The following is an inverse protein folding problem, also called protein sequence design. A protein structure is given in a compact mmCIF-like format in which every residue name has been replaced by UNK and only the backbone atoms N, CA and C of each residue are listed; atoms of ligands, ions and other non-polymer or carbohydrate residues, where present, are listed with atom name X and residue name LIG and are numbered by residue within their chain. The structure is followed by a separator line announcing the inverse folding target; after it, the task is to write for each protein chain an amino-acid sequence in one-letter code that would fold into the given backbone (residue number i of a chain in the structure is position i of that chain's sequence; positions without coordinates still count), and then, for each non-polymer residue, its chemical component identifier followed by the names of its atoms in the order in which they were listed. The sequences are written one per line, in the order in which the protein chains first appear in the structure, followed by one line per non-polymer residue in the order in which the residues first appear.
data_IF_835420008071
#
_entry.id   IF_835420008071
#
_cell.length_a   1.000
_cell.length_b   1.000
_cell.length_c   1.000
_cell.angle_alpha   90.00
_cell.angle_beta   90.00
_cell.angle_gamma   90.00
#
_symmetry.space_group_name_H-M   'P 1'
#
loop_
_entity.id
_entity.type
_entity.pdbx_description
1 polymer ?
#
# COMPACT_ATOMS: atom_id res chain seq x y z
N UNK A 1 -19.87 26.67 -32.81
CA UNK A 1 -19.40 26.22 -31.22
C UNK A 1 -18.29 26.14 -31.65
N UNK A 2 -17.05 26.80 -31.03
CA UNK A 2 -15.91 26.42 -30.97
C UNK A 2 -15.44 25.48 -29.84
N UNK A 3 -14.40 24.66 -30.56
CA UNK A 3 -14.58 23.49 -29.42
C UNK A 3 -13.14 24.08 -29.34
N UNK A 4 -12.98 24.29 -27.67
CA UNK A 4 -11.65 25.02 -27.41
C UNK A 4 -10.66 24.17 -27.78
N UNK A 5 -9.65 24.33 -27.98
CA UNK A 5 -8.32 23.91 -28.42
C UNK A 5 -7.06 23.01 -27.76
N UNK A 6 -8.09 23.49 -26.34
CA UNK A 6 -7.83 22.41 -25.27
C UNK A 6 -8.24 20.81 -25.76
N UNK A 7 -9.34 20.87 -26.37
CA UNK A 7 -9.66 19.34 -26.10
C UNK A 7 -9.22 18.68 -27.75
N UNK A 8 -8.37 19.58 -28.96
CA UNK A 8 -7.47 18.92 -29.82
C UNK A 8 -6.41 18.34 -29.33
N UNK A 9 -5.73 18.81 -28.49
CA UNK A 9 -4.56 18.36 -27.12
C UNK A 9 -3.36 19.30 -28.16
N UNK A 10 -3.56 20.33 -29.03
CA UNK A 10 -2.36 20.86 -29.66
C UNK A 10 -1.56 21.25 -28.18
N UNK A 11 -1.78 21.59 -26.86
CA UNK A 11 -0.58 22.39 -25.89
C UNK A 11 -1.00 21.01 -24.74
N UNK A 12 -0.04 19.68 -25.12
CA UNK A 12 0.30 18.58 -23.73
C UNK A 12 0.52 19.41 -22.60
N UNK A 13 1.02 20.31 -22.72
CA UNK A 13 1.63 20.96 -21.15
C UNK A 13 0.46 21.62 -20.50
N UNK A 14 -0.08 22.58 -20.89
CA UNK A 14 -1.15 22.92 -20.22
C UNK A 14 -2.37 21.88 -19.85
N UNK A 15 -2.41 20.95 -20.77
CA UNK A 15 -3.10 19.70 -20.18
C UNK A 15 -2.76 18.73 -19.06
N UNK A 16 -1.28 19.25 -19.36
CA UNK A 16 -0.58 18.44 -17.98
C UNK A 16 -0.55 19.22 -16.99
N UNK A 17 -0.22 20.25 -16.64
CA UNK A 17 -0.71 21.34 -15.89
C UNK A 17 -2.33 21.09 -15.09
N UNK A 18 -2.93 21.37 -16.05
CA UNK A 18 -4.54 21.12 -15.31
C UNK A 18 -4.72 19.57 -14.98
N UNK A 19 -4.28 18.79 -15.57
CA UNK A 19 -4.81 17.07 -14.92
C UNK A 19 -4.02 16.84 -13.45
N UNK A 20 -2.59 17.76 -13.35
CA UNK A 20 -1.95 17.40 -12.17
C UNK A 20 -2.64 18.17 -11.40
N UNK A 21 -3.75 19.30 -11.48
CA UNK A 21 -4.39 19.46 -10.02
C UNK A 21 -5.40 18.74 -9.64
N UNK A 22 -5.53 17.57 -10.31
CA UNK A 22 -6.61 16.91 -10.07
C UNK A 22 -5.94 15.68 -8.89
N UNK A 23 -4.60 15.23 -8.94
CA UNK A 23 -3.59 14.90 -8.53
C UNK A 23 -4.69 13.48 -7.10
N UNK A 24 -5.21 14.30 -6.80
CA UNK A 24 -5.80 13.93 -4.86
C UNK A 24 -7.67 13.32 -5.35
N UNK A 25 -8.14 14.10 -6.58
CA UNK A 25 -9.21 13.39 -6.75
C UNK A 25 -9.10 12.42 -8.32
N UNK A 26 -9.40 11.04 -7.01
CA UNK A 26 -9.39 9.84 -8.08
C UNK A 26 -10.75 9.95 -9.28
N UNK A 27 -11.83 10.69 -8.96
CA UNK A 27 -13.12 10.23 -9.81
C UNK A 27 -13.17 11.15 -10.86
N UNK A 28 -12.12 12.81 -10.56
CA UNK A 28 -11.70 13.09 -11.99
C UNK A 28 -10.56 12.32 -12.91
N UNK A 29 -9.88 12.12 -11.99
CA UNK A 29 -8.90 11.36 -13.10
C UNK A 29 -9.32 10.34 -13.60
N UNK A 30 -10.06 9.78 -13.21
CA UNK A 30 -10.76 8.66 -13.70
C UNK A 30 -11.96 8.65 -14.81
N UNK A 31 -12.43 10.21 -14.36
CA UNK A 31 -13.22 11.25 -15.87
C UNK A 31 -12.02 10.67 -17.20
N UNK A 32 -10.93 11.43 -16.91
CA UNK A 32 -9.64 12.36 -17.61
C UNK A 32 -9.16 10.91 -18.48
N UNK A 33 -8.99 9.33 -17.83
CA UNK A 33 -8.82 8.04 -18.65
C UNK A 33 -9.51 8.04 -19.82
N UNK A 34 -10.60 8.38 -19.70
CA UNK A 34 -11.93 8.51 -20.31
C UNK A 34 -12.44 9.17 -21.68
N UNK A 35 -11.08 10.47 -21.80
CA UNK A 35 -11.68 11.38 -22.38
C UNK A 35 -10.70 11.34 -23.84
N UNK A 36 -9.41 10.85 -24.04
CA UNK A 36 -8.90 10.79 -25.01
C UNK A 36 -7.62 9.95 -24.44
N UNK A 37 -6.72 9.34 -25.33
CA UNK A 37 -5.07 8.69 -25.18
C UNK A 37 -3.92 9.84 -24.65
N UNK A 38 -4.42 11.19 -24.73
CA UNK A 38 -3.48 11.74 -23.83
C UNK A 38 -3.68 12.45 -22.57
N UNK A 39 -5.06 12.30 -21.99
CA UNK A 39 -5.67 12.51 -21.02
C UNK A 39 -5.10 11.48 -20.15
N UNK A 40 -5.93 10.26 -20.61
CA UNK A 40 -5.20 8.79 -19.87
C UNK A 40 -3.81 8.60 -19.91
N UNK A 41 -2.59 9.03 -20.30
CA UNK A 41 -1.55 8.88 -20.52
C UNK A 41 -0.86 9.86 -19.58
N UNK A 42 -1.76 10.79 -18.67
CA UNK A 42 -1.19 11.62 -17.59
C UNK A 42 -2.09 11.26 -16.24
N UNK A 43 -3.51 11.23 -16.50
CA UNK A 43 -3.87 10.58 -15.77
C UNK A 43 -3.75 9.23 -14.71
N UNK A 44 -3.49 8.81 -15.53
CA UNK A 44 -3.08 6.96 -14.91
C UNK A 44 -2.02 6.89 -14.37
N UNK A 45 -0.75 7.55 -14.55
CA UNK A 45 0.29 7.49 -13.65
C UNK A 45 -0.24 7.89 -12.46
N UNK A 46 -0.61 9.26 -12.08
CA UNK A 46 -1.67 9.75 -10.86
C UNK A 46 -2.45 9.28 -10.23
N UNK A 47 -3.47 8.11 -10.60
CA UNK A 47 -3.89 7.00 -10.21
C UNK A 47 -3.37 6.02 -9.85
N UNK A 48 -2.29 5.87 -10.05
CA UNK A 48 -1.71 4.80 -9.76
C UNK A 48 -0.19 4.96 -8.61
N UNK A 49 -0.24 6.44 -8.64
CA UNK A 49 1.18 6.78 -7.26
C UNK A 49 0.44 6.11 -6.43
N UNK A 50 -0.97 6.31 -6.09
CA UNK A 50 -1.45 5.42 -4.13
C UNK A 50 -2.74 4.53 -4.64
N UNK A 51 -2.48 3.59 -5.61
CA UNK A 51 -3.74 2.68 -6.08
C UNK A 51 -4.49 1.98 -4.64
N UNK A 52 -3.79 1.91 -3.35
CA UNK A 52 -4.36 1.38 -2.36
C UNK A 52 -4.74 2.70 -1.40
N UNK A 53 -4.96 4.00 -1.78
CA UNK A 53 -5.54 4.98 -1.32
C UNK A 53 -6.79 4.79 -1.42
N UNK A 54 -7.30 4.30 -2.17
CA UNK A 54 -8.81 3.92 -2.92
C UNK A 54 -9.72 3.48 -1.73
N UNK A 55 -10.66 3.79 -0.75
CA UNK A 55 -11.15 2.87 -0.17
C UNK A 55 -12.00 1.66 -0.73
N UNK A 56 -12.24 1.16 0.05
CA UNK A 56 -12.61 -0.62 -0.21
C UNK A 56 -14.03 0.28 -0.91
N UNK A 57 -14.16 0.64 -1.69
CA UNK A 57 -15.94 1.04 -2.71
C UNK A 57 -15.80 -0.66 -3.08
N UNK A 58 -17.36 -0.74 -3.06
CA UNK A 58 -17.62 -2.17 -4.05
C UNK A 58 -17.34 -2.33 -5.50
N UNK A 59 -16.76 -3.07 -5.90
CA UNK A 59 -16.60 -3.23 -7.41
C UNK A 59 -14.84 -2.73 -7.61
N UNK A 60 -14.05 -1.86 -7.27
CA UNK A 60 -13.36 -0.94 -8.07
C UNK A 60 -11.81 -1.71 -7.46
N UNK A 61 -11.97 -1.91 -5.84
CA UNK A 61 -10.50 -2.09 -5.09
C UNK A 61 -9.90 -3.29 -5.38
N UNK A 62 -10.22 -4.21 -5.82
CA UNK A 62 -9.66 -5.85 -6.10
C UNK A 62 -9.32 -5.60 -7.22
N UNK A 63 -9.74 -5.09 -7.91
CA UNK A 63 -9.16 -4.66 -9.70
C UNK A 63 -7.88 -4.85 -9.72
N UNK A 64 -6.85 -3.35 -8.78
CA UNK A 64 -5.78 -3.25 -8.64
C UNK A 64 -4.84 -4.17 -9.08
N UNK A 65 -5.27 -5.55 -7.56
CA UNK A 65 -4.66 -6.73 -7.65
C UNK A 65 -4.63 -7.55 -8.59
N UNK A 66 -5.95 -7.64 -9.30
CA UNK A 66 -5.71 -8.55 -11.03
C UNK A 66 -4.68 -8.09 -11.71
N UNK A 67 -4.41 -6.50 -11.71
CA UNK A 67 -3.69 -5.50 -12.66
C UNK A 67 -2.49 -6.27 -12.34
N UNK A 68 -2.32 -5.88 -11.07
CA UNK A 68 -0.37 -6.47 -10.56
C UNK A 68 -0.48 -8.15 -11.23
N UNK A 69 -1.65 -8.54 -10.83
CA UNK A 69 -0.84 -10.01 -10.69
C UNK A 69 -1.00 -10.27 -12.37
N UNK A 70 -1.18 -9.62 -13.38
CA UNK A 70 -0.31 -9.64 -14.72
C UNK A 70 0.68 -9.29 -15.44
N UNK A 71 1.28 -9.18 -14.30
CA UNK A 71 3.09 -8.82 -14.36
C UNK A 71 3.74 -9.26 -13.49
N UNK A 72 3.56 -10.45 -12.99
CA UNK A 72 3.87 -11.42 -12.52
C UNK A 72 4.59 -12.65 -13.33
N UNK A 73 5.94 -13.28 -12.80
CA UNK A 73 6.33 -14.44 -13.87
C UNK A 73 5.55 -15.43 -13.47
N UNK A 74 5.78 -16.33 -14.79
CA UNK A 74 4.64 -17.79 -14.50
C UNK A 74 5.33 -18.56 -13.03
N UNK A 75 6.25 -18.83 -12.37
CA UNK A 75 6.11 -19.26 -11.02
C UNK A 75 5.47 -18.85 -10.18
N UNK A 76 5.56 -17.21 -9.87
CA UNK A 76 4.95 -16.68 -9.24
C UNK A 76 3.08 -16.64 -8.90
N UNK A 77 3.06 -16.89 -10.31
CA UNK A 77 1.27 -17.07 -11.16
C UNK A 77 1.17 -18.39 -10.35
N UNK A 78 1.59 -19.98 -10.82
CA UNK A 78 1.26 -21.00 -10.43
C UNK A 78 1.30 -21.25 -8.76
N UNK A 79 2.32 -20.15 -7.89
CA UNK A 79 2.42 -20.37 -6.98
C UNK A 79 0.70 -19.77 -6.21
N UNK A 80 0.42 -18.98 -6.92
CA UNK A 80 -1.09 -17.92 -6.45
C UNK A 80 -2.13 -18.75 -6.63
N UNK A 81 -2.00 -19.37 -7.96
CA UNK A 81 -2.99 -20.32 -8.44
C UNK A 81 -2.87 -21.74 -7.43
N UNK A 82 -1.79 -22.13 -7.48
CA UNK A 82 -1.95 -23.04 -6.16
C UNK A 82 -2.47 -23.00 -4.73
N UNK A 83 -2.25 -21.72 -4.37
CA UNK A 83 -2.67 -21.17 -3.27
C UNK A 83 -4.07 -20.62 -2.82
N UNK A 84 -4.38 -20.78 -3.74
CA UNK A 84 -6.04 -19.99 -4.01
C UNK A 84 -6.90 -20.90 -4.92
N UNK A 85 -7.55 -21.92 -4.67
CA UNK A 85 -8.64 -22.76 -6.13
C UNK A 85 -9.14 -21.48 -6.55
N UNK A 86 -8.56 -20.92 -7.77
CA UNK A 86 -8.83 -20.01 -8.63
C UNK A 86 -9.55 -20.56 -10.03
N UNK A 87 -10.36 -19.92 -10.17
CA UNK A 87 -11.31 -20.44 -11.61
C UNK A 87 -11.35 -19.30 -12.03
N UNK A 88 -11.05 -17.74 -11.62
CA UNK A 88 -12.70 -16.72 -11.93
C UNK A 88 -11.16 -15.41 -13.48
N UNK A 89 -9.82 -15.74 -13.46
CA UNK A 89 -9.11 -14.81 -13.67
C UNK A 89 -8.07 -15.34 -14.94
N UNK A 90 -8.43 -15.70 -16.10
CA UNK A 90 -7.22 -16.03 -17.06
C UNK A 90 -5.90 -14.91 -17.50
N UNK A 91 -5.31 -15.16 -16.27
CA UNK A 91 -4.02 -13.76 -16.43
C UNK A 91 -3.23 -14.16 -17.84
N UNK A 92 -3.40 -14.53 -19.05
CA UNK A 92 -3.65 -14.60 -20.03
C UNK A 92 -4.06 -13.97 -21.22
N UNK A 93 -5.28 -13.31 -20.41
CA UNK A 93 -5.87 -12.70 -21.56
C UNK A 93 -5.45 -11.02 -22.03
N UNK A 94 -4.99 -10.52 -21.02
CA UNK A 94 -4.92 -9.22 -21.88
C UNK A 94 -3.29 -8.28 -21.20
N UNK A 95 -2.56 -8.04 -22.64
CA UNK A 95 -2.12 -7.34 -22.22
C UNK A 95 -1.84 -5.88 -21.82
N UNK A 96 -1.59 -5.42 -20.84
CA UNK A 96 -1.90 -3.76 -19.82
C UNK A 96 -0.99 -3.57 -20.86
N UNK A 97 -1.59 -2.05 -21.07
CA UNK A 97 -1.50 -0.62 -21.90
C UNK A 97 -0.49 -0.09 -21.02
N UNK A 98 -0.26 0.17 -19.58
CA UNK A 98 0.88 0.85 -19.14
C UNK A 98 1.75 -0.56 -17.93
N UNK A 99 2.71 0.00 -18.06
CA UNK A 99 3.40 -0.76 -16.88
C UNK A 99 3.18 -0.25 -15.45
N UNK A 100 2.37 -0.75 -15.11
CA UNK A 100 1.79 -0.30 -13.59
C UNK A 100 2.20 -0.40 -12.71
N UNK A 101 3.30 -1.52 -11.93
CA UNK A 101 4.24 -2.02 -10.81
C UNK A 101 5.04 -0.66 -11.42
N UNK A 102 5.71 -0.20 -11.78
CA UNK A 102 6.49 0.83 -11.90
C UNK A 102 6.31 2.15 -11.57
N UNK A 103 4.43 2.71 -12.17
CA UNK A 103 3.60 3.84 -11.33
C UNK A 103 3.66 3.99 -9.84
N UNK A 104 3.94 3.07 -9.06
CA UNK A 104 3.69 3.15 -7.93
C UNK A 104 4.34 4.06 -7.03
N UNK A 105 4.06 5.26 -6.33
CA UNK A 105 4.87 6.25 -5.63
C UNK A 105 4.61 6.34 -3.89
N UNK A 106 3.42 5.44 -3.67
CA UNK A 106 2.97 5.18 -2.19
C UNK A 106 2.58 3.98 -1.65
N UNK A 107 3.58 3.47 -0.64
CA UNK A 107 3.24 2.13 -0.34
C UNK A 107 2.47 2.23 1.24
N UNK A 108 1.80 1.69 1.32
CA UNK A 108 1.36 1.70 2.62
C UNK A 108 0.59 0.23 2.84
N UNK A 109 1.10 -0.79 3.63
CA UNK A 109 1.09 -2.23 4.10
C UNK A 109 0.07 -2.45 4.90
N UNK A 110 -0.44 -1.87 5.79
CA UNK A 110 -2.01 -1.76 6.24
C UNK A 110 -2.79 -2.19 5.03
N UNK A 111 -2.94 -1.35 3.96
CA UNK A 111 -4.18 -1.03 3.26
C UNK A 111 -3.89 -2.27 1.71
N UNK A 112 -2.57 -2.16 1.79
CA UNK A 112 -2.52 -3.48 0.95
C UNK A 112 -2.70 -4.58 1.39
N UNK A 113 -3.05 -5.08 2.48
CA UNK A 113 -3.10 -6.32 2.91
C UNK A 113 -4.81 -6.46 3.55
N UNK A 114 -5.79 -5.43 3.67
CA UNK A 114 -6.67 -5.31 3.63
C UNK A 114 -7.19 -5.40 1.84
N UNK A 115 -6.46 -4.67 0.99
CA UNK A 115 -6.79 -4.81 -0.47
C UNK A 115 -6.56 -6.39 -0.53
N UNK A 116 -5.93 -7.06 -0.39
CA UNK A 116 -5.39 -8.37 -0.44
C UNK A 116 -6.34 -9.47 0.05
N UNK A 117 -7.51 -8.83 1.69
CA UNK A 117 -8.11 -9.49 2.39
C UNK A 117 -9.73 -9.30 1.09
N UNK A 118 -9.59 -8.48 0.59
CA UNK A 118 -10.97 -7.99 0.00
C UNK A 118 -10.77 -8.93 -1.53
N UNK A 119 -9.55 -8.67 -1.86
CA UNK A 119 -9.76 -9.26 -3.23
C UNK A 119 -9.47 -11.29 -2.89
N UNK A 120 -9.54 -11.67 -1.78
CA UNK A 120 -9.12 -13.36 -1.43
C UNK A 120 -10.77 -13.68 -0.88
N UNK A 121 -12.10 -12.58 -0.31
CA UNK A 121 -13.32 -12.58 -0.02
C UNK A 121 -14.06 -12.39 -1.05
N UNK A 122 -13.72 -11.46 -2.31
CA UNK A 122 -14.37 -11.13 -3.58
C UNK A 122 -14.94 -12.23 -4.20
N UNK A 123 -13.50 -13.04 -4.06
CA UNK A 123 -13.58 -14.29 -5.36
C UNK A 123 -13.96 -15.92 -4.46
N UNK A 124 -14.44 -15.69 -3.50
CA UNK A 124 -15.12 -16.90 -2.96
C UNK A 124 -15.98 -16.80 -2.95
N UNK A 125 -17.18 -15.78 -3.44
CA UNK A 125 -18.66 -16.10 -3.51
C UNK A 125 -18.80 -16.69 -5.04
N UNK A 126 -19.81 -17.41 -5.21
CA UNK A 126 -20.38 -18.30 -6.38
C UNK A 126 -21.16 -17.59 -6.48
N UNK A 127 -21.79 -17.09 -7.74
CA UNK A 127 -22.93 -16.09 -7.55
C UNK A 127 -24.46 -16.88 -7.73
N UNK A 128 -24.29 -17.90 -6.97
CA UNK A 128 -25.28 -18.71 -7.01
C UNK A 128 -25.73 -19.59 -5.38
N UNK A 129 -25.34 -19.54 -4.70
CA UNK A 129 -25.45 -19.77 -3.22
C UNK A 129 -25.48 -19.43 -2.03
N UNK A 130 -26.99 -19.16 -1.69
CA UNK A 130 -27.67 -18.86 -0.79
C UNK A 130 -27.10 -19.12 0.60
N UNK A 131 -26.04 -19.82 0.92
CA UNK A 131 -26.32 -21.00 1.85
C UNK A 131 -24.88 -21.19 2.68
N UNK A 132 -23.75 -20.00 2.50
CA UNK A 132 -22.34 -19.55 3.24
C UNK A 132 -22.99 -18.08 3.79
N UNK A 133 -23.37 -17.76 4.13
CA UNK A 133 -23.73 -16.09 4.29
C UNK A 133 -23.37 -15.21 5.55
N UNK A 134 -22.87 -16.31 6.70
CA UNK A 134 -23.41 -15.58 8.19
C UNK A 134 -21.52 -15.05 8.12
N UNK A 135 -20.28 -15.71 7.81
CA UNK A 135 -18.76 -15.02 7.93
C UNK A 135 -18.66 -14.19 6.67
N UNK A 136 -18.77 -14.89 5.65
CA UNK A 136 -18.95 -13.11 4.40
C UNK A 136 -19.83 -12.34 4.89
N UNK A 137 -21.13 -12.40 4.54
CA UNK A 137 -21.40 -11.07 4.79
C UNK A 137 -21.63 -10.25 6.20
N UNK A 138 -20.79 -10.48 7.02
CA UNK A 138 -20.43 -10.15 8.47
C UNK A 138 -19.11 -9.41 8.30
N UNK A 139 -17.94 -10.18 7.12
CA UNK A 139 -16.78 -8.99 6.97
C UNK A 139 -17.25 -8.13 5.67
N UNK A 140 -17.84 -8.44 4.98
CA UNK A 140 -18.89 -7.20 3.94
C UNK A 140 -18.89 -6.02 4.72
N UNK A 141 -20.11 -6.42 5.61
CA UNK A 141 -20.43 -5.17 6.66
C UNK A 141 -19.07 -4.29 7.30
N UNK A 142 -18.17 -4.86 8.02
CA UNK A 142 -17.29 -4.51 8.31
C UNK A 142 -16.37 -3.86 7.37
N UNK A 143 -16.72 -4.05 6.21
CA UNK A 143 -15.42 -2.99 5.03
C UNK A 143 -15.99 -2.03 4.79
N UNK A 144 -17.27 -1.93 4.76
CA UNK A 144 -17.80 -1.42 4.28
C UNK A 144 -18.96 0.34 5.64
N UNK A 145 -18.62 -0.34 6.73
CA UNK A 145 -18.43 0.22 7.96
C UNK A 145 -17.80 1.63 8.07
N UNK A 146 -17.66 2.91 7.61
CA UNK A 146 -16.78 3.73 7.67
C UNK A 146 -15.89 3.85 9.49
N UNK A 147 -16.68 3.16 10.41
CA UNK A 147 -16.18 3.39 11.88
C UNK A 147 -15.35 2.30 11.91
N UNK A 148 -15.15 1.08 10.94
CA UNK A 148 -14.30 0.39 11.49
C UNK A 148 -12.96 0.52 11.48
N UNK A 149 -12.07 0.27 12.46
CA UNK A 149 -10.48 -0.07 12.64
C UNK A 149 -9.69 -0.72 11.43
N UNK A 150 -9.09 0.17 10.73
CA UNK A 150 -8.32 -1.18 9.40
C UNK A 150 -7.40 -2.06 10.54
N UNK A 151 -7.19 -1.82 11.81
CA UNK A 151 -6.52 -3.07 12.54
C UNK A 151 -7.54 -4.21 12.90
N UNK A 152 -8.67 -4.13 13.48
CA UNK A 152 -9.71 -4.85 13.76
C UNK A 152 -9.85 -6.01 12.45
N UNK A 153 -10.63 -5.31 11.13
CA UNK A 153 -10.25 -6.35 10.08
C UNK A 153 -8.79 -7.23 10.15
N UNK A 154 -7.58 -6.95 10.05
CA UNK A 154 -6.48 -7.39 10.37
C UNK A 154 -6.29 -8.66 11.33
N UNK A 155 -7.23 -8.07 12.54
CA UNK A 155 -7.30 -8.99 13.47
C UNK A 155 -7.88 -10.14 13.62
N UNK A 156 -8.88 -9.71 12.38
CA UNK A 156 -10.16 -11.11 12.11
C UNK A 156 -9.34 -12.29 11.51
N UNK A 157 -8.03 -11.38 10.71
CA UNK A 157 -7.64 -12.67 9.40
C UNK A 157 -6.20 -12.65 9.48
N UNK A 158 -5.66 -12.97 10.78
CA UNK A 158 -4.61 -13.21 10.97
C UNK A 158 -3.62 -14.25 10.77
N UNK A 159 -4.42 -15.47 11.05
CA UNK A 159 -3.87 -16.45 10.49
C UNK A 159 -3.86 -17.44 8.66
N UNK A 160 -4.34 -16.02 8.07
CA UNK A 160 -4.80 -16.35 6.80
C UNK A 160 -3.07 -16.15 5.79
N UNK A 161 -2.44 -16.98 5.79
CA UNK A 161 -1.21 -17.74 5.39
C UNK A 161 -1.36 -16.96 4.03
N UNK A 162 -2.54 -17.00 3.00
CA UNK A 162 -2.46 -16.68 1.82
C UNK A 162 -2.13 -14.87 1.55
N UNK A 163 -2.89 -14.31 2.80
CA UNK A 163 -2.32 -12.70 3.01
C UNK A 163 -1.14 -12.17 2.69
N UNK A 164 -0.48 -13.20 4.08
CA UNK A 164 1.08 -12.92 4.12
C UNK A 164 1.91 -13.53 2.32
N UNK A 165 1.15 -14.35 2.11
CA UNK A 165 1.90 -14.89 0.80
C UNK A 165 1.48 -13.99 -0.93
N UNK A 166 0.42 -13.40 -0.66
CA UNK A 166 0.20 -12.73 -2.07
C UNK A 166 1.02 -11.03 -1.83
N UNK A 167 0.72 -10.84 -0.44
CA UNK A 167 1.12 -9.68 -0.17
C UNK A 167 3.11 -9.40 -0.55
N UNK A 168 3.41 -10.80 0.23
CA UNK A 168 5.32 -10.97 -0.42
C UNK A 168 5.01 -11.13 -1.63
N UNK A 169 4.47 -11.93 -2.72
CA UNK A 169 4.38 -11.00 -3.91
C UNK A 169 4.13 -10.00 -4.74
N UNK A 170 3.30 -9.05 -4.08
CA UNK A 170 3.48 -7.70 -4.62
C UNK A 170 4.43 -7.05 -3.99
N UNK A 171 5.19 -7.04 -2.81
CA UNK A 171 6.14 -5.95 -2.47
C UNK A 171 6.96 -6.73 -3.45
N UNK A 172 7.60 -7.74 -3.65
CA UNK A 172 8.38 -8.49 -4.38
C UNK A 172 8.30 -8.06 -6.00
N UNK A 173 7.29 -7.97 -6.86
CA UNK A 173 6.83 -7.56 -7.74
C UNK A 173 7.46 -5.99 -7.86
N UNK A 174 6.94 -4.80 -6.98
CA UNK A 174 7.52 -3.67 -7.16
C UNK A 174 8.90 -3.45 -6.81
N UNK A 175 9.48 -4.31 -6.09
CA UNK A 175 10.76 -4.06 -5.94
C UNK A 175 11.44 -4.67 -7.61
N UNK A 176 10.73 -5.99 -8.22
CA UNK A 176 11.80 -6.21 -9.02
C UNK A 176 11.56 -5.70 -10.42
N UNK A 177 10.64 -4.44 -10.02
CA UNK A 177 10.23 -3.36 -11.24
C UNK A 177 10.94 -1.89 -10.96
N UNK A 178 11.90 -2.07 -10.12
CA UNK A 178 12.70 -0.75 -9.83
C UNK A 178 11.76 0.32 -9.50
N UNK A 179 10.91 -0.14 -8.51
CA UNK A 179 10.08 1.15 -7.93
C UNK A 179 10.70 1.97 -6.80
N UNK A 180 10.38 3.58 -7.36
CA UNK A 180 10.82 4.04 -6.12
C UNK A 180 10.05 5.11 -5.53
N UNK A 181 9.56 4.65 -3.85
CA UNK A 181 8.81 5.56 -3.45
C UNK A 181 8.99 6.72 -3.42
N UNK A 182 8.06 7.48 -2.74
CA UNK A 182 7.80 9.13 -1.94
C UNK A 182 7.45 8.91 -1.11
N UNK A 183 6.49 8.10 -0.50
CA UNK A 183 6.14 7.90 0.74
C UNK A 183 6.03 6.11 1.21
N UNK A 184 6.58 6.00 2.19
CA UNK A 184 6.12 4.76 2.80
C UNK A 184 5.81 5.04 3.72
N UNK A 185 4.51 4.01 4.35
CA UNK A 185 3.71 4.01 5.30
C UNK A 185 3.78 2.07 6.36
N UNK A 186 4.48 2.61 7.24
CA UNK A 186 4.55 1.12 7.95
C UNK A 186 3.70 0.90 9.21
N UNK A 187 2.66 0.15 8.91
CA UNK A 187 1.88 0.80 10.51
C UNK A 187 0.80 -1.20 10.34
N UNK A 188 1.33 -1.43 11.52
CA UNK A 188 1.31 -3.10 11.62
C UNK A 188 0.71 -3.07 13.22
N UNK A 189 0.01 -4.51 13.41
CA UNK A 189 -0.39 -4.72 14.28
C UNK A 189 0.72 -5.70 15.27
N UNK A 190 1.88 -5.74 15.84
CA UNK A 190 2.48 -6.94 16.31
C UNK A 190 2.44 -8.33 17.44
N UNK A 191 1.11 -8.20 17.74
CA UNK A 191 0.56 -9.63 18.14
C UNK A 191 0.28 -10.42 17.03
N UNK A 192 -0.11 -9.54 15.87
CA UNK A 192 -0.95 -10.54 14.66
C UNK A 192 -0.09 -10.61 13.53
N UNK A 193 0.69 -9.63 13.69
CA UNK A 193 1.78 -9.34 11.79
C UNK A 193 3.08 -9.89 11.80
N UNK A 194 3.33 -10.24 13.12
CA UNK A 194 5.20 -10.28 13.04
C UNK A 194 5.54 -11.15 12.15
N UNK A 195 5.83 -11.94 11.60
CA UNK A 195 6.07 -13.08 10.73
C UNK A 195 5.94 -12.02 9.23
N UNK A 196 4.99 -11.03 8.95
CA UNK A 196 4.78 -10.32 7.73
C UNK A 196 5.46 -9.26 7.72
N UNK A 197 5.56 -8.94 8.69
CA UNK A 197 6.69 -7.40 9.33
C UNK A 197 8.28 -7.62 9.20
N UNK A 198 8.80 -8.93 9.92
CA UNK A 198 9.72 -9.52 9.94
C UNK A 198 10.70 -9.59 8.25
N UNK A 199 9.48 -10.39 7.32
CA UNK A 199 9.42 -10.21 6.01
C UNK A 199 9.54 -9.23 4.90
N UNK A 200 9.01 -8.57 5.35
CA UNK A 200 8.95 -7.33 4.81
C UNK A 200 10.05 -6.31 5.38
N UNK A 201 10.48 -5.74 6.42
CA UNK A 201 11.86 -5.35 6.95
C UNK A 201 12.59 -5.89 6.18
N UNK A 202 12.76 -7.50 6.09
CA UNK A 202 14.31 -8.09 5.64
C UNK A 202 14.34 -7.38 4.05
N UNK A 203 13.00 -7.21 3.46
CA UNK A 203 12.79 -7.35 2.18
C UNK A 203 13.25 -5.97 1.68
N UNK A 204 13.01 -4.76 2.85
CA UNK A 204 13.44 -3.33 2.68
C UNK A 204 14.68 -3.29 2.66
N UNK A 205 15.70 -3.92 3.63
CA UNK A 205 17.04 -3.45 4.05
C UNK A 205 17.67 -4.38 2.92
N UNK A 206 17.28 -5.21 2.25
CA UNK A 206 17.73 -5.98 1.06
C UNK A 206 17.64 -5.18 -0.40
N UNK A 207 16.92 -4.24 -0.08
CA UNK A 207 16.40 -3.58 -1.67
C UNK A 207 16.67 -1.81 -1.66
N UNK A 208 17.67 -1.22 -0.62
CA UNK A 208 17.90 0.18 -0.46
C UNK A 208 17.68 1.30 -1.29
N UNK A 209 17.05 0.35 -2.62
CA UNK A 209 16.60 1.48 -4.18
C UNK A 209 15.24 1.64 -3.46
N UNK A 210 14.74 0.67 -3.46
CA UNK A 210 13.19 0.99 -3.23
C UNK A 210 12.90 1.90 -2.01
N UNK A 211 13.78 2.40 -1.20
CA UNK A 211 13.95 3.45 0.08
C UNK A 211 14.75 4.76 -0.24
N UNK A 212 15.53 4.95 -1.38
CA UNK A 212 16.08 6.28 -2.18
C UNK A 212 15.24 7.50 -2.35
N UNK A 213 14.23 7.49 -2.43
CA UNK A 213 13.61 8.27 -2.60
C UNK A 213 12.34 8.73 -1.79
N UNK A 214 12.61 8.27 -0.71
CA UNK A 214 11.07 8.45 0.43
C UNK A 214 11.11 10.03 1.29
N UNK A 215 10.31 10.60 0.93
CA UNK A 215 9.94 12.41 1.35
C UNK A 215 9.03 12.22 2.37
N UNK A 216 8.00 10.78 2.27
CA UNK A 216 7.14 10.92 4.01
C UNK A 216 7.35 9.22 4.04
N UNK A 217 7.66 9.48 5.32
CA UNK A 217 8.11 8.39 6.27
C UNK A 217 6.97 7.97 7.10
N UNK A 218 5.94 6.96 7.53
CA UNK A 218 4.89 7.29 8.62
C UNK A 218 5.23 5.92 8.84
N UNK A 219 5.64 5.60 10.20
CA UNK A 219 5.85 4.11 10.94
C UNK A 219 4.61 4.07 12.04
N UNK A 220 3.80 3.40 12.23
CA UNK A 220 2.74 3.40 13.64
C UNK A 220 2.18 2.02 13.99
N UNK A 221 2.08 2.31 15.50
CA UNK A 221 1.89 0.56 15.75
C UNK A 221 0.31 1.04 16.62
N UNK A 222 -0.73 0.10 16.29
CA UNK A 222 -1.97 0.45 17.00
C UNK A 222 -2.79 -0.11 17.87
N UNK A 223 -1.77 -1.08 18.60
CA UNK A 223 -2.01 -1.65 20.17
C UNK A 223 -1.02 -1.20 21.29
N UNK A 224 -1.15 -0.39 21.65
CA UNK A 224 -0.70 -0.28 23.30
C UNK A 224 -1.85 -0.20 24.05
N UNK A 225 -2.98 -1.28 23.86
CA UNK A 225 -3.53 -1.30 25.45
C UNK A 225 -2.99 -2.04 26.09
N UNK A 226 -3.07 -1.52 27.09
CA UNK A 226 -1.71 -1.78 28.21
C UNK A 226 -1.88 -3.50 29.36
N UNK A 227 -2.15 -3.95 28.59
CA UNK A 227 -2.65 -5.48 29.45
C UNK A 227 -1.84 -6.48 29.10
N UNK A 228 -1.24 -6.36 27.98
CA UNK A 228 -0.21 -7.51 27.36
C UNK A 228 0.93 -6.64 26.80
N UNK A 229 1.37 -5.47 27.49
CA UNK A 229 2.35 -5.32 27.67
C UNK A 229 3.80 -5.78 28.05
N UNK A 230 4.60 -5.72 27.06
CA UNK A 230 5.80 -6.86 27.08
C UNK A 230 7.04 -6.08 26.75
N UNK A 231 8.27 -5.81 27.24
CA UNK A 231 9.25 -5.57 27.33
C UNK A 231 10.34 -5.53 25.92
N UNK A 232 10.21 -7.03 25.65
CA UNK A 232 10.62 -7.35 24.55
C UNK A 232 10.10 -6.93 23.09
N UNK A 233 8.71 -6.68 22.85
CA UNK A 233 8.65 -6.31 22.37
C UNK A 233 8.84 -5.25 21.02
N UNK A 234 8.90 -3.92 22.66
CA UNK A 234 9.06 -2.83 22.06
C UNK A 234 10.64 -2.82 21.74
N UNK A 235 11.60 -3.84 22.26
CA UNK A 235 13.05 -3.62 21.89
C UNK A 235 13.08 -3.97 20.50
N UNK A 236 12.07 -4.86 20.50
CA UNK A 236 12.62 -5.53 18.62
C UNK A 236 11.83 -4.28 17.90
N UNK A 237 10.88 -3.44 18.31
CA UNK A 237 10.19 -2.41 17.72
C UNK A 237 11.06 -1.45 17.28
N UNK A 238 11.60 -1.14 18.18
CA UNK A 238 12.71 0.02 18.83
C UNK A 238 14.01 -0.14 18.08
N UNK A 239 14.51 -1.47 17.75
CA UNK A 239 15.58 -1.85 17.13
C UNK A 239 15.39 -2.20 15.40
N UNK A 240 14.02 -2.25 14.45
CA UNK A 240 13.42 -2.22 13.91
C UNK A 240 13.46 -0.73 12.81
N UNK A 241 12.81 -0.49 13.68
CA UNK A 241 12.60 1.35 13.37
C UNK A 241 13.62 2.12 13.00
N UNK A 242 14.86 2.12 14.28
CA UNK A 242 16.11 2.55 14.47
C UNK A 242 16.93 1.79 12.56
N UNK A 243 16.76 0.85 12.34
CA UNK A 243 17.70 0.29 11.44
C UNK A 243 16.71 0.84 9.85
N UNK A 244 15.99 0.69 9.80
CA UNK A 244 14.79 1.32 8.52
C UNK A 244 15.65 3.01 8.53
N UNK A 245 15.04 3.10 9.56
CA UNK A 245 15.43 4.54 9.54
C UNK A 245 17.08 5.02 9.41
N UNK A 246 18.11 4.31 9.65
CA UNK A 246 19.44 4.31 9.33
C UNK A 246 19.42 4.10 8.24
N UNK A 247 19.10 3.06 7.41
CA UNK A 247 19.02 3.02 5.66
C UNK A 247 18.06 4.28 5.10
N UNK A 248 17.32 5.31 5.13
CA UNK A 248 17.25 6.39 4.61
C UNK A 248 18.17 7.21 4.00
N UNK A 249 18.17 7.66 2.63
CA UNK A 249 18.70 8.77 2.32
C UNK A 249 18.19 10.26 3.52
N UNK A 250 19.10 11.18 3.06
CA UNK A 250 18.50 12.71 3.73
C UNK A 250 18.00 13.23 2.73
N UNK A 251 16.31 12.64 2.39
CA UNK A 251 15.66 13.24 1.50
C UNK A 251 14.61 13.24 2.33
N UNK A 252 14.01 12.79 3.60
CA UNK A 252 12.66 12.44 4.31
C UNK A 252 12.52 14.08 4.66
N UNK A 253 11.61 14.70 4.17
CA UNK A 253 10.45 15.79 4.47
C UNK A 253 9.26 15.73 5.30
N UNK A 254 8.90 14.61 5.64
CA UNK A 254 7.73 14.45 6.57
C UNK A 254 7.97 13.43 7.25
N UNK A 255 8.15 13.33 8.64
CA UNK A 255 8.26 12.04 9.47
C UNK A 255 6.74 11.63 10.60
N UNK A 256 6.12 10.85 10.71
CA UNK A 256 5.07 10.58 11.25
C UNK A 256 5.35 9.21 12.30
N UNK A 257 5.86 9.40 13.40
CA UNK A 257 6.05 8.45 14.18
C UNK A 257 5.05 7.99 15.57
N UNK A 258 4.70 6.61 15.72
CA UNK A 258 3.91 6.39 16.72
C UNK A 258 5.36 6.02 17.53
N UNK A 259 5.22 5.89 19.13
CA UNK A 259 6.02 6.23 19.57
C UNK A 259 5.99 5.72 21.03
N UNK A 260 6.19 4.32 22.14
CA UNK A 260 6.03 3.71 23.18
C UNK A 260 6.09 4.42 24.02
N UNK A 261 5.24 4.55 25.48
CA UNK A 261 5.48 5.12 26.12
C UNK A 261 6.82 4.97 27.29
N UNK A 262 7.90 4.06 27.36
CA UNK A 262 8.82 3.56 27.77
C UNK A 262 10.07 4.04 27.03
N UNK A 263 10.49 4.89 26.55
CA UNK A 263 11.58 4.90 25.39
C UNK A 263 13.05 4.58 26.56
N UNK A 264 13.90 3.79 25.85
CA UNK A 264 15.38 3.52 26.43
C UNK A 264 16.52 4.87 25.62
N UNK A 265 17.55 5.61 26.55
CA UNK A 265 17.39 7.02 25.78
C UNK A 265 18.43 6.22 24.66
N UNK A 266 18.85 5.23 24.63
CA UNK A 266 19.24 4.90 23.43
C UNK A 266 17.93 5.40 21.80
N UNK A 267 17.17 4.61 22.07
CA UNK A 267 16.13 5.35 20.92
C UNK A 267 15.45 6.79 20.77
N UNK A 268 15.99 7.33 21.86
CA UNK A 268 15.71 8.88 21.96
C UNK A 268 16.64 9.46 21.25
N UNK A 269 18.33 8.97 21.16
CA UNK A 269 19.46 9.59 20.52
C UNK A 269 18.92 8.91 19.31
N UNK A 270 18.79 7.85 18.70
CA UNK A 270 18.69 7.14 17.31
C UNK A 270 17.50 8.11 16.73
N UNK A 271 16.28 8.38 17.40
CA UNK A 271 15.45 9.44 16.74
C UNK A 271 15.94 11.01 16.44
N UNK A 272 16.86 11.30 17.35
CA UNK A 272 17.58 12.69 17.44
C UNK A 272 18.20 12.64 15.79
N UNK A 273 19.27 11.80 16.29
CA UNK A 273 20.05 11.55 15.18
C UNK A 273 19.68 11.14 13.78
N UNK A 274 18.94 10.77 13.50
CA UNK A 274 18.02 10.83 12.47
C UNK A 274 17.58 12.16 12.17
N UNK A 275 16.68 12.78 13.19
CA UNK A 275 16.00 14.23 13.16
C UNK A 275 17.49 15.52 12.55
N UNK A 276 18.44 15.05 12.81
CA UNK A 276 19.34 15.78 12.37
C UNK A 276 20.38 15.57 11.16
N UNK A 277 20.14 14.25 10.91
CA UNK A 277 20.49 14.00 9.64
C UNK A 277 19.93 14.49 8.10
N UNK A 278 18.48 14.68 8.34
CA UNK A 278 17.56 14.72 7.69
C UNK A 278 17.66 16.15 7.44
N UNK A 279 18.49 17.08 6.29
CA UNK A 279 18.32 18.17 5.97
C UNK A 279 17.22 18.72 5.28
N UNK A 280 16.36 18.10 4.82
CA UNK A 280 15.01 18.61 4.26
C UNK A 280 13.93 18.69 4.92
N UNK A 281 13.97 17.86 6.33
CA UNK A 281 12.71 18.11 7.07
C UNK A 281 11.85 19.19 7.67
N UNK A 282 11.24 19.13 7.19
CA UNK A 282 9.31 19.92 7.60
C UNK A 282 8.29 20.01 8.37
N UNK A 283 8.40 18.61 8.76
CA UNK A 283 7.23 18.43 9.68
C UNK A 283 7.75 16.71 10.14
N UNK A 284 7.54 16.99 11.60
CA UNK A 284 7.30 15.65 12.88
C UNK A 284 6.37 15.72 13.61
N UNK A 285 5.72 14.77 13.76
CA UNK A 285 4.59 14.09 14.24
C UNK A 285 4.98 12.81 14.64
N UNK A 286 5.22 13.13 16.63
CA UNK A 286 4.65 12.30 17.14
C UNK A 286 3.40 12.14 17.96
N UNK A 287 2.96 10.47 17.47
CA UNK A 287 1.71 9.57 18.49
C UNK A 287 2.36 8.80 19.88
N UNK A 288 2.06 8.96 20.56
CA UNK A 288 1.97 8.11 22.42
C UNK A 288 0.76 7.11 22.14
#
# INVERSE_FOLDING_TARGET
MACSKIFSCDVPEVTSNIIQNFHNDINSLHSCILVNRIFCQIAIPLLWEDPFSVKYRENLSYHFIDIYLLFLNDNDKIKIINQINFHKFDLNLYKPLFHYPSLLKTLNFLRVQLHVINWLYSTTIPTSSTHQSHQSSTLLKYLQDESNDESELIKANIANKRIHDISMVLFNLFIKNDVTLNHLNINFNPEYQKNLINSIYELLLSNPTFLSNIQKFTFRFFNLNDFNYHPSLEEYYNKLLRTLISSFPSSIKHLDLTVCNKQSVEFENVIANTIQSQSQLSSIKFSF
#
